data_IF_816604098694
#
_entry.id   IF_816604098694
#
_cell.length_a   1.000
_cell.length_b   1.000
_cell.length_c   1.000
_cell.angle_alpha   90.00
_cell.angle_beta   90.00
_cell.angle_gamma   90.00
#
_symmetry.space_group_name_H-M   'P 1'
#
loop_
_entity.id
_entity.type
_entity.pdbx_description
1 polymer ?
#
# COMPACT_ATOMS: atom_id res chain seq x y z
N UNK A 1 -31.06 -18.00 37.62
CA UNK A 1 -30.15 -19.28 37.19
C UNK A 1 -31.00 -19.15 35.67
N UNK A 2 -29.64 -19.55 34.51
CA UNK A 2 -28.05 -19.77 34.79
C UNK A 2 -28.25 -19.37 33.21
N UNK A 3 -27.45 -18.37 32.90
CA UNK A 3 -25.63 -18.76 31.85
C UNK A 3 -26.10 -18.85 30.46
N UNK A 4 -26.64 -18.29 29.75
CA UNK A 4 -25.71 -18.29 27.89
C UNK A 4 -24.81 -17.01 27.62
N UNK A 5 -23.76 -17.13 28.20
CA UNK A 5 -22.34 -16.21 28.19
C UNK A 5 -22.06 -16.85 27.16
N UNK A 6 -22.37 -15.83 25.71
CA UNK A 6 -21.61 -15.51 24.37
C UNK A 6 -20.55 -14.37 24.60
N UNK A 7 -19.34 -15.13 25.30
CA UNK A 7 -18.40 -13.80 25.59
C UNK A 7 -18.12 -13.72 23.81
N UNK A 8 -18.73 -12.43 23.53
CA UNK A 8 -17.89 -11.57 21.84
C UNK A 8 -16.80 -11.02 22.73
N UNK A 9 -15.80 -11.79 23.33
CA UNK A 9 -14.37 -10.85 23.67
C UNK A 9 -13.81 -10.75 22.14
N UNK A 10 -14.06 -9.61 21.74
CA UNK A 10 -12.93 -8.52 20.80
C UNK A 10 -13.87 -7.74 19.86
N UNK A 11 -15.55 -7.90 20.00
CA UNK A 11 -16.26 -6.70 18.91
C UNK A 11 -15.23 -5.53 19.77
N UNK A 12 -14.08 -5.27 18.22
CA UNK A 12 -13.83 -4.05 18.30
C UNK A 12 -14.28 -3.03 18.26
N UNK A 13 -15.00 -2.11 18.93
CA UNK A 13 -16.27 -1.30 18.59
C UNK A 13 -16.43 -0.52 16.96
N UNK A 14 -16.93 -1.23 16.50
CA UNK A 14 -16.67 -0.16 15.09
C UNK A 14 -17.21 1.36 14.85
N UNK A 15 -18.19 1.88 15.92
CA UNK A 15 -18.27 3.13 16.25
C UNK A 15 -17.11 4.30 16.43
N UNK A 16 -16.26 3.40 16.92
CA UNK A 16 -15.19 3.80 17.35
C UNK A 16 -13.94 4.01 15.93
N UNK A 17 -13.57 2.90 15.44
CA UNK A 17 -13.27 2.56 14.10
C UNK A 17 -13.60 3.77 13.16
N UNK A 18 -15.01 4.24 12.85
CA UNK A 18 -15.34 4.46 12.11
C UNK A 18 -15.45 6.20 11.73
N UNK A 19 -15.09 6.59 13.74
CA UNK A 19 -15.13 8.10 13.46
C UNK A 19 -13.78 8.43 13.81
N UNK A 20 -12.80 7.70 14.02
CA UNK A 20 -11.13 7.79 14.56
C UNK A 20 -10.56 7.70 12.95
N UNK A 21 -10.68 6.75 11.84
CA UNK A 21 -10.67 6.41 10.71
C UNK A 21 -10.28 7.54 9.73
N UNK A 22 -11.47 7.71 9.64
CA UNK A 22 -11.48 9.66 8.45
C UNK A 22 -10.90 10.45 8.79
N UNK A 23 -10.23 11.17 9.85
CA UNK A 23 -9.76 11.93 9.93
C UNK A 23 -7.98 11.77 10.20
N UNK A 24 -7.63 10.46 10.36
CA UNK A 24 -6.46 9.63 10.65
C UNK A 24 -5.88 9.70 8.37
N UNK A 25 -7.10 8.99 8.18
CA UNK A 25 -7.13 8.92 6.90
C UNK A 25 -6.81 9.82 5.82
N UNK A 26 -7.26 11.16 6.20
CA UNK A 26 -7.04 12.61 5.59
C UNK A 26 -5.64 13.25 6.34
N UNK A 27 -5.40 12.90 7.50
CA UNK A 27 -3.81 13.62 7.80
C UNK A 27 -2.78 12.53 7.24
N UNK A 28 -3.36 11.06 7.22
CA UNK A 28 -2.40 10.34 5.94
C UNK A 28 -2.28 11.05 4.95
N UNK A 29 -3.33 11.51 4.03
CA UNK A 29 -3.44 11.69 2.92
C UNK A 29 -2.69 12.96 2.94
N UNK A 30 -2.80 14.44 3.43
CA UNK A 30 -2.31 16.05 3.61
C UNK A 30 -0.65 15.29 3.93
N UNK A 31 -0.21 14.56 5.00
CA UNK A 31 1.08 14.62 5.23
C UNK A 31 1.92 13.42 4.03
N UNK A 32 1.54 11.91 4.10
CA UNK A 32 1.53 11.30 3.24
C UNK A 32 2.13 11.95 1.54
N UNK A 33 1.08 12.65 0.80
CA UNK A 33 1.04 13.65 -0.42
C UNK A 33 2.28 14.28 -0.34
N UNK A 34 2.36 15.44 0.38
CA UNK A 34 3.91 15.88 0.74
C UNK A 34 4.96 15.29 1.20
N UNK A 35 4.85 14.31 1.90
CA UNK A 35 6.27 13.37 1.84
C UNK A 35 6.56 12.93 0.63
N UNK A 36 5.94 12.21 0.15
CA UNK A 36 6.13 11.39 -1.14
C UNK A 36 5.98 12.71 -2.25
N UNK A 37 5.52 13.07 -2.46
CA UNK A 37 6.29 14.15 -3.52
C UNK A 37 7.24 15.00 -3.05
N UNK A 38 7.44 15.09 -1.94
CA UNK A 38 8.77 15.70 -1.92
C UNK A 38 9.89 14.66 -2.40
N UNK A 39 10.01 13.78 -1.76
CA UNK A 39 10.64 12.05 -1.46
C UNK A 39 10.70 12.38 -3.57
N UNK A 40 10.34 11.89 -4.40
CA UNK A 40 9.90 11.90 -5.77
C UNK A 40 10.85 13.42 -6.33
N UNK A 41 10.85 14.50 -5.82
CA UNK A 41 10.96 15.78 -6.50
C UNK A 41 12.70 15.62 -5.73
N UNK A 42 13.22 15.26 -5.01
CA UNK A 42 14.54 14.73 -4.30
C UNK A 42 15.10 13.69 -5.51
N UNK A 43 14.38 12.35 -5.65
CA UNK A 43 14.63 11.79 -6.30
C UNK A 43 14.94 12.09 -7.96
N UNK A 44 13.92 12.71 -8.39
CA UNK A 44 14.58 13.56 -9.68
C UNK A 44 15.27 14.48 -10.00
N UNK A 45 15.33 15.20 -8.95
CA UNK A 45 15.72 16.80 -9.28
C UNK A 45 17.44 16.75 -8.75
N UNK A 46 17.31 15.94 -7.48
CA UNK A 46 18.42 16.19 -6.51
C UNK A 46 19.65 14.30 -6.85
N UNK A 47 19.12 13.68 -7.13
CA UNK A 47 19.98 12.67 -7.43
C UNK A 47 20.68 12.71 -8.67
N UNK A 48 21.97 12.93 -8.34
CA UNK A 48 22.78 13.01 -10.24
C UNK A 48 23.31 11.71 -10.58
N UNK A 49 23.47 10.73 -9.65
CA UNK A 49 23.32 9.27 -9.99
C UNK A 49 22.41 8.82 -9.79
N UNK A 50 21.98 7.17 -10.47
CA UNK A 50 20.59 6.26 -10.01
C UNK A 50 21.49 5.16 -9.76
N UNK A 51 21.29 4.72 -8.40
CA UNK A 51 21.57 3.79 -7.67
C UNK A 51 20.43 3.01 -7.44
N UNK A 52 20.58 1.45 -7.68
CA UNK A 52 19.06 -0.29 -7.16
C UNK A 52 18.71 0.39 -6.16
N UNK A 53 18.87 1.39 -4.65
CA UNK A 53 18.13 1.59 -4.08
C UNK A 53 17.30 2.87 -4.67
N UNK A 54 17.82 3.95 -5.14
CA UNK A 54 16.64 5.07 -5.64
C UNK A 54 15.76 4.06 -6.33
N UNK A 55 16.09 3.57 -7.45
CA UNK A 55 15.03 2.57 -8.49
C UNK A 55 13.93 2.42 -7.32
N UNK A 56 14.33 1.50 -6.31
CA UNK A 56 13.28 0.49 -5.49
C UNK A 56 12.22 1.72 -4.87
N UNK A 57 13.30 2.73 -4.37
CA UNK A 57 12.40 4.04 -3.63
C UNK A 57 11.35 4.65 -4.22
N UNK A 58 11.96 5.50 -5.55
CA UNK A 58 10.79 5.74 -6.44
C UNK A 58 9.90 5.07 -6.99
N UNK A 59 10.06 3.93 -7.50
CA UNK A 59 8.60 3.00 -7.78
C UNK A 59 7.47 3.02 -5.94
N UNK A 60 8.16 2.87 -4.85
CA UNK A 60 7.25 3.02 -4.08
C UNK A 60 6.57 4.30 -3.58
N UNK A 61 7.64 5.36 -3.75
CA UNK A 61 6.97 6.91 -3.77
C UNK A 61 6.19 6.98 -4.89
N UNK A 62 5.88 6.32 -6.07
CA UNK A 62 4.66 6.58 -6.87
C UNK A 62 3.69 5.96 -6.38
N UNK A 63 3.85 4.26 -6.02
CA UNK A 63 2.49 3.55 -5.25
C UNK A 63 2.11 4.07 -4.45
N UNK A 64 2.90 5.07 -3.27
CA UNK A 64 2.39 5.32 -2.10
C UNK A 64 1.46 6.51 -2.33
N UNK A 65 2.26 7.52 -3.67
CA UNK A 65 1.54 8.76 -3.97
C UNK A 65 -0.11 8.32 -4.56
N UNK A 66 -0.33 7.44 -5.12
CA UNK A 66 -1.24 7.16 -5.93
C UNK A 66 -2.04 6.41 -5.27
N UNK A 67 -2.51 5.61 -3.96
CA UNK A 67 -2.89 5.45 -2.90
C UNK A 67 -3.17 6.33 -1.55
N UNK A 68 -2.38 7.04 -1.37
CA UNK A 68 -2.85 8.33 -1.06
C UNK A 68 -4.20 9.07 -1.71
N UNK A 69 -3.90 9.41 -2.88
CA UNK A 69 -5.17 9.98 -3.73
C UNK A 69 -6.41 9.23 -3.24
N UNK A 70 -6.49 7.94 -2.98
CA UNK A 70 -6.94 6.74 -3.19
C UNK A 70 -7.90 7.36 -1.46
N UNK A 71 -7.11 7.69 -0.37
CA UNK A 71 -7.34 7.87 0.90
C UNK A 71 -8.80 8.53 1.04
N UNK A 72 -8.69 9.81 0.51
CA UNK A 72 -9.91 10.51 0.78
C UNK A 72 -11.57 9.92 -0.08
N UNK A 73 -11.66 8.73 -0.83
CA UNK A 73 -12.76 8.08 -1.30
C UNK A 73 -13.01 6.80 -0.31
N UNK A 74 -11.79 6.85 0.67
CA UNK A 74 -12.31 5.66 1.95
C UNK A 74 -12.51 6.35 3.36
N UNK A 75 -11.60 7.53 3.47
CA UNK A 75 -12.62 8.26 4.61
C UNK A 75 -14.00 8.41 4.19
N UNK A 76 -14.32 9.09 2.88
CA UNK A 76 -15.79 9.53 3.12
C UNK A 76 -16.86 8.00 2.93
N UNK A 77 -16.56 6.67 2.49
CA UNK A 77 -16.75 5.78 2.67
C UNK A 77 -16.97 5.50 4.55
N UNK A 78 -16.05 5.99 5.08
CA UNK A 78 -16.32 5.25 6.77
C UNK A 78 -17.06 6.40 6.87
N UNK A 79 -17.33 7.43 6.52
CA UNK A 79 -18.01 8.53 6.98
C UNK A 79 -19.38 8.58 6.48
N UNK A 80 -19.76 8.00 5.79
CA UNK A 80 -21.08 7.19 5.20
C UNK A 80 -21.50 5.87 6.33
N UNK A 81 -20.90 5.42 6.90
CA UNK A 81 -21.10 4.15 7.83
C UNK A 81 -20.91 3.14 6.90
N UNK A 82 -19.73 2.89 6.28
CA UNK A 82 -19.46 1.85 5.43
C UNK A 82 -20.53 1.60 4.02
N UNK A 83 -21.15 2.63 3.48
CA UNK A 83 -21.69 2.58 2.45
C UNK A 83 -20.59 3.16 1.05
N UNK A 84 -20.98 2.27 0.16
CA UNK A 84 -20.25 2.80 -0.94
C UNK A 84 -20.74 2.93 -1.99
N UNK A 85 -20.69 4.60 -2.62
CA UNK A 85 -21.97 4.91 -3.70
C UNK A 85 -21.06 5.41 -5.11
N UNK A 86 -19.47 5.43 -5.19
CA UNK A 86 -18.95 5.31 -6.41
C UNK A 86 -18.87 4.10 -7.38
N UNK A 87 -20.06 3.02 -6.99
CA UNK A 87 -20.01 2.05 -8.11
C UNK A 87 -18.90 1.07 -7.43
N UNK A 88 -18.79 -0.33 -8.49
CA UNK A 88 -18.45 -1.75 -7.84
C UNK A 88 -17.02 -1.08 -8.59
N UNK A 89 -16.75 -0.88 -9.80
CA UNK A 89 -15.54 -0.72 -10.81
C UNK A 89 -14.04 0.01 -9.43
N UNK A 90 -15.03 1.22 -9.00
CA UNK A 90 -13.75 2.07 -8.04
C UNK A 90 -13.66 1.44 -6.40
N UNK A 91 -14.19 0.48 -6.34
CA UNK A 91 -14.48 0.35 -5.13
C UNK A 91 -13.26 -1.21 -5.38
N UNK A 92 -13.27 -1.99 -6.14
CA UNK A 92 -12.59 -3.42 -6.79
C UNK A 92 -11.00 -2.15 -6.79
N UNK A 93 -11.12 -1.24 -7.88
CA UNK A 93 -9.07 -0.82 -8.25
C UNK A 93 -8.99 0.24 -6.83
N UNK A 94 -9.99 0.19 -5.45
CA UNK A 94 -9.46 1.59 -4.16
C UNK A 94 -8.37 0.12 -3.50
N UNK A 95 -9.28 -1.07 -3.48
CA UNK A 95 -8.79 -2.45 -2.43
C UNK A 95 -7.87 -3.01 -2.91
N UNK A 96 -7.98 -3.22 -4.57
CA UNK A 96 -6.53 -3.48 -5.20
C UNK A 96 -4.93 -2.51 -5.10
N UNK A 97 -5.45 -1.41 -5.09
CA UNK A 97 -4.83 -0.51 -5.15
C UNK A 97 -3.96 -0.53 -3.42
N UNK A 98 -5.36 -0.21 -2.73
CA UNK A 98 -4.39 -0.18 -1.29
C UNK A 98 -4.19 -2.10 -0.81
N UNK A 99 -4.04 -2.86 -1.48
CA UNK A 99 -3.35 -4.20 -1.14
C UNK A 99 -1.83 -4.04 -1.81
N UNK A 100 -2.46 -3.95 -2.97
CA UNK A 100 -0.88 -3.67 -3.54
C UNK A 100 0.66 -2.67 -3.14
N UNK A 101 -0.42 -1.66 -2.78
CA UNK A 101 0.72 -0.36 -2.24
C UNK A 101 1.43 -1.28 -1.17
N UNK A 102 0.69 -1.68 -0.35
CA UNK A 102 0.83 -2.34 0.88
C UNK A 102 2.00 -4.02 0.68
N UNK A 103 1.62 -4.40 -0.12
CA UNK A 103 2.50 -5.50 -0.87
C UNK A 103 4.14 -5.00 -1.10
N UNK A 104 3.71 -4.23 -2.43
CA UNK A 104 5.02 -3.42 -2.32
C UNK A 104 5.59 -2.75 -1.26
N UNK A 105 5.39 -1.60 -0.30
CA UNK A 105 5.91 -1.17 0.33
C UNK A 105 7.14 -2.34 0.83
N UNK A 106 6.20 -3.82 1.50
CA UNK A 106 6.64 -4.85 2.49
C UNK A 106 8.08 -5.27 1.21
N UNK A 107 7.78 -5.46 0.24
CA UNK A 107 8.58 -6.39 -0.56
C UNK A 107 9.95 -5.27 -0.77
N UNK A 108 9.80 -4.15 -1.49
CA UNK A 108 10.73 -3.34 -1.82
C UNK A 108 11.34 -2.48 -0.98
N UNK A 109 11.15 -2.16 0.32
CA UNK A 109 11.58 -1.94 1.59
C UNK A 109 12.67 -3.18 1.99
N UNK A 110 12.23 -4.42 2.31
CA UNK A 110 12.60 -5.69 2.01
C UNK A 110 13.84 -5.89 1.46
N UNK A 111 13.70 -5.66 0.03
CA UNK A 111 14.67 -5.45 -0.87
C UNK A 111 15.87 -4.51 -0.71
N UNK A 112 15.39 -3.11 -0.39
CA UNK A 112 16.95 -2.21 -0.14
C UNK A 112 17.15 -2.70 1.04
N UNK A 113 16.87 -3.53 2.10
CA UNK A 113 17.42 -3.69 3.19
C UNK A 113 18.30 -5.27 3.12
N UNK A 114 17.68 -5.54 1.97
CA UNK A 114 18.95 -7.04 1.75
C UNK A 114 19.98 -6.53 0.87
N UNK A 115 19.81 -5.62 0.08
CA UNK A 115 20.62 -4.74 -0.57
C UNK A 115 21.73 -4.00 0.42
N UNK A 116 21.38 -3.49 1.23
CA UNK A 116 22.06 -2.35 2.09
C UNK A 116 22.81 -3.82 3.20
N UNK A 117 22.46 -5.09 3.31
CA UNK A 117 22.96 -6.20 4.44
C UNK A 117 24.46 -6.76 3.13
N UNK A 118 23.83 -6.88 1.88
CA UNK A 118 24.87 -7.39 1.22
C UNK A 118 26.13 -6.42 0.72
N UNK A 119 26.11 -4.94 0.57
CA UNK A 119 27.13 -4.22 0.23
C UNK A 119 28.20 -4.18 1.80
N UNK A 120 27.21 -4.30 3.13
CA UNK A 120 27.41 -3.76 4.43
C UNK A 120 28.60 -5.41 4.51
N UNK A 121 27.50 -6.17 4.86
CA UNK A 121 28.29 -7.52 5.33
C UNK A 121 29.46 -8.58 4.01
N UNK A 122 28.82 -8.43 3.19
CA UNK A 122 29.26 -9.10 2.07
C UNK A 122 30.20 -8.14 0.81
N UNK A 123 31.19 -7.31 0.86
CA UNK A 123 30.89 -6.19 -0.06
C UNK A 123 31.68 -7.04 -1.31
N UNK A 124 32.42 -8.01 -1.06
CA UNK A 124 33.15 -8.82 -2.19
C UNK A 124 31.79 -9.91 -2.86
N UNK A 125 30.80 -10.05 -2.71
CA UNK A 125 29.76 -11.02 -3.59
C UNK A 125 29.38 -10.16 -4.58
N UNK A 126 29.38 -10.79 -5.22
CA UNK A 126 29.47 -10.83 -6.96
C UNK A 126 27.58 -10.18 -7.32
N UNK A 127 26.86 -10.02 -5.88
CA UNK A 127 25.32 -9.61 -6.33
C UNK A 127 25.72 -8.06 -6.10
N UNK A 128 26.67 -7.65 -5.96
CA UNK A 128 26.86 -6.25 -5.59
C UNK A 128 27.56 -5.60 -6.89
N UNK A 129 27.96 -6.15 -7.53
CA UNK A 129 28.19 -6.01 -9.09
C UNK A 129 27.25 -5.96 -10.28
N UNK A 130 25.83 -7.09 -9.70
CA UNK A 130 24.60 -6.49 -10.62
C UNK A 130 24.20 -5.67 -10.23
N UNK A 131 24.32 -4.22 -11.08
CA UNK A 131 24.40 -2.94 -11.19
C UNK A 131 22.64 -2.56 -11.07
N UNK A 132 22.43 -1.69 -11.79
CA UNK A 132 20.43 -1.40 -11.99
C UNK A 132 20.17 -2.36 -12.54
N UNK A 133 20.48 -2.86 -13.16
CA UNK A 133 19.63 -3.74 -14.37
C UNK A 133 19.22 -5.02 -13.66
N UNK A 134 19.97 -5.40 -12.64
CA UNK A 134 19.31 -6.83 -11.60
C UNK A 134 18.29 -6.10 -10.79
N UNK A 135 18.49 -4.75 -10.02
CA UNK A 135 16.93 -3.79 -9.90
C UNK A 135 16.21 -3.97 -10.21
N UNK A 136 16.22 -3.70 -11.29
CA UNK A 136 15.19 -3.48 -12.64
C UNK A 136 14.30 -5.18 -12.74
N UNK A 137 15.14 -5.83 -12.39
CA UNK A 137 14.39 -7.50 -12.87
C UNK A 137 13.61 -7.74 -11.66
N UNK A 138 14.34 -7.53 -10.19
CA UNK A 138 13.70 -8.20 -8.70
C UNK A 138 12.25 -6.89 -8.77
N UNK A 139 12.53 -5.84 -9.41
CA UNK A 139 11.33 -4.79 -9.20
C UNK A 139 10.75 -5.45 -9.88
N UNK A 140 10.45 -5.87 -11.57
CA UNK A 140 9.59 -6.66 -11.99
C UNK A 140 8.88 -7.81 -11.44
N UNK A 141 9.83 -8.65 -11.20
CA UNK A 141 9.84 -9.71 -10.28
C UNK A 141 8.34 -9.39 -9.37
N UNK A 142 9.06 -8.70 -8.25
CA UNK A 142 8.05 -7.95 -7.40
C UNK A 142 6.67 -7.74 -7.67
N UNK A 143 6.65 -6.63 -8.80
CA UNK A 143 5.45 -5.99 -8.84
C UNK A 143 4.53 -7.42 -9.77
N UNK A 144 5.26 -8.12 -10.01
CA UNK A 144 4.45 -9.33 -10.97
C UNK A 144 3.79 -10.22 -9.82
N UNK A 145 4.85 -10.82 -8.64
CA UNK A 145 4.15 -11.47 -7.52
C UNK A 145 3.24 -10.59 -6.59
N UNK A 146 3.19 -9.17 -6.55
CA UNK A 146 2.50 -8.21 -5.95
C UNK A 146 0.67 -8.43 -6.99
N UNK A 147 0.75 -8.74 -8.24
CA UNK A 147 -0.38 -8.25 -9.04
C UNK A 147 -0.86 -9.65 -9.03
N UNK A 148 -0.28 -10.68 -8.67
CA UNK A 148 -0.73 -12.13 -8.56
C UNK A 148 -1.39 -12.14 -7.11
N UNK A 149 -0.82 -11.67 -6.31
CA UNK A 149 -1.46 -11.82 -4.96
C UNK A 149 -2.26 -10.97 -4.43
N UNK A 150 -2.91 -10.09 -5.52
CA UNK A 150 -3.60 -8.97 -5.15
C UNK A 150 -4.72 -8.96 -6.06
N UNK A 151 -4.34 -9.70 -7.68
CA UNK A 151 -5.15 -9.92 -8.60
C UNK A 151 -7.24 -10.52 -8.41
N UNK A 152 -6.30 -11.31 -7.26
CA UNK A 152 -7.48 -11.57 -7.17
C UNK A 152 -9.07 -10.80 -6.49
N UNK A 153 -8.46 -9.75 -6.03
CA UNK A 153 -9.66 -8.77 -5.47
C UNK A 153 -10.04 -7.93 -6.65
N UNK A 154 -9.61 -8.12 -7.53
CA UNK A 154 -9.76 -7.22 -8.88
C UNK A 154 -11.33 -7.99 -9.53
N UNK A 155 -11.08 -9.92 -9.56
CA UNK A 155 -11.78 -10.76 -10.00
C UNK A 155 -13.02 -11.26 -9.13
N UNK A 156 -12.86 -10.73 -7.95
CA UNK A 156 -13.90 -10.84 -7.22
C UNK A 156 -14.33 -10.05 -7.20
N UNK A 157 -15.68 -9.99 -7.66
CA UNK A 157 -17.33 -9.12 -7.60
C UNK A 157 -17.40 -9.34 -5.67
N UNK A 158 -17.12 -8.00 -5.26
CA UNK A 158 -17.57 -7.56 -4.19
C UNK A 158 -19.15 -7.55 -4.46
N UNK A 159 -19.61 -8.60 -4.34
CA UNK A 159 -21.61 -8.80 -4.28
C UNK A 159 -22.07 -7.25 -3.31
N UNK A 160 -22.46 -6.22 -3.63
CA UNK A 160 -23.20 -5.25 -2.95
C UNK A 160 -24.64 -6.36 -2.61
N UNK A 161 -24.56 -6.32 -1.52
CA UNK A 161 -26.21 -6.80 -0.85
C UNK A 161 -26.99 -5.51 -1.52
N UNK A 162 -27.20 -5.90 -2.19
CA UNK A 162 -28.71 -4.95 -2.63
C UNK A 162 -29.38 -5.12 -2.06
N UNK A 163 -30.05 -4.88 -0.74
CA UNK A 163 -30.73 -4.66 0.23
C UNK A 163 -31.87 -3.58 -0.70
N UNK A 164 -32.45 -4.38 -1.94
CA UNK A 164 -33.72 -3.38 -2.20
C UNK A 164 -34.95 -4.15 -1.23
N UNK A 165 -34.92 -3.40 -0.13
CA UNK A 165 -35.98 -3.06 0.65
C UNK A 165 -35.88 -2.36 1.89
#
# INVERSE_FOLDING_TARGET
MNSSRSDVCCAFESPILDRVLPPVLILEFMFGLMGNFLALGMFIFYMDTWKPNSVYLTHLAVADSIVLFCLPFRADYYRRGKDWIYGDIPCRILLFLLAANRAAGIFFLTAVAVDRYFKIVHPRNPINRLGLGYALWVSLGLWGLIFLATGYLLANEHFFYNSNR
#
